data_IF_479075007555
#
_entry.id   IF_479075007555
#
_cell.length_a   1.000
_cell.length_b   1.000
_cell.length_c   1.000
_cell.angle_alpha   90.00
_cell.angle_beta   90.00
_cell.angle_gamma   90.00
#
_symmetry.space_group_name_H-M   'P 1'
#
loop_
_entity.id
_entity.type
_entity.pdbx_description
1 polymer ?
#
# COMPACT_ATOMS: atom_id res chain seq x y z
N UNK A 1 13.09 35.00 -13.09
CA UNK A 1 11.91 33.85 -12.77
C UNK A 1 11.48 32.98 -13.95
N UNK A 2 12.66 32.87 -14.72
CA UNK A 2 12.86 32.07 -16.08
C UNK A 2 13.59 30.70 -15.81
N UNK A 3 14.22 31.01 -14.54
CA UNK A 3 15.68 29.57 -15.21
C UNK A 3 15.41 28.21 -14.01
N UNK A 4 14.16 28.29 -13.64
CA UNK A 4 13.61 27.18 -12.69
C UNK A 4 12.83 25.94 -13.10
N UNK A 5 12.94 26.15 -14.87
CA UNK A 5 11.95 25.35 -15.54
C UNK A 5 12.93 24.67 -16.72
N UNK A 6 14.32 24.30 -16.30
CA UNK A 6 15.04 24.01 -17.01
C UNK A 6 14.31 21.94 -16.48
N UNK A 7 13.73 21.42 -17.05
CA UNK A 7 13.51 19.94 -17.70
C UNK A 7 13.95 19.14 -16.47
N UNK A 8 13.65 19.11 -15.25
CA UNK A 8 14.09 17.55 -14.34
C UNK A 8 13.82 16.39 -15.51
N UNK A 9 13.84 16.11 -16.91
CA UNK A 9 13.67 14.91 -17.29
C UNK A 9 15.49 14.39 -17.27
N UNK A 10 15.41 13.46 -15.84
CA UNK A 10 16.58 12.78 -15.78
C UNK A 10 16.33 12.09 -16.09
N UNK A 11 16.94 11.58 -17.58
CA UNK A 11 16.82 10.35 -18.15
C UNK A 11 18.01 9.89 -17.14
N UNK A 12 17.37 8.56 -15.88
CA UNK A 12 17.95 8.02 -14.88
C UNK A 12 18.79 7.08 -15.70
N UNK A 13 19.86 7.52 -16.00
CA UNK A 13 20.78 6.48 -17.36
C UNK A 13 20.78 5.28 -16.37
N UNK A 14 19.76 4.01 -16.81
CA UNK A 14 19.49 2.52 -15.88
C UNK A 14 20.12 2.13 -17.15
N UNK A 15 21.88 2.30 -17.05
CA UNK A 15 22.79 1.05 -17.24
C UNK A 15 23.01 -0.61 -17.12
N UNK A 16 22.01 -1.01 -17.36
CA UNK A 16 22.00 -2.67 -17.85
C UNK A 16 20.97 -2.82 -18.57
N UNK A 17 20.90 -3.67 -19.45
CA UNK A 17 20.03 -4.51 -20.54
C UNK A 17 19.72 -5.24 -19.31
N UNK A 18 19.95 -6.12 -18.13
CA UNK A 18 19.08 -6.90 -17.07
C UNK A 18 18.24 -5.76 -16.18
N UNK A 19 18.09 -5.10 -16.04
CA UNK A 19 17.82 -3.94 -15.31
C UNK A 19 16.02 -3.30 -15.73
N UNK A 20 16.04 -3.33 -17.39
CA UNK A 20 14.78 -3.10 -17.61
C UNK A 20 13.54 -3.92 -17.48
N UNK A 21 14.17 -5.48 -17.67
CA UNK A 21 13.60 -6.43 -17.83
C UNK A 21 13.11 -7.11 -16.43
N UNK A 22 13.78 -6.74 -15.30
CA UNK A 22 13.32 -6.43 -14.13
C UNK A 22 12.17 -5.77 -13.34
N UNK A 23 12.05 -4.63 -13.00
CA UNK A 23 11.66 -3.78 -13.06
C UNK A 23 10.08 -3.96 -13.36
N UNK A 24 9.75 -4.39 -14.99
CA UNK A 24 8.55 -4.41 -15.47
C UNK A 24 8.11 -6.43 -15.00
N UNK A 25 9.13 -7.15 -15.16
CA UNK A 25 8.00 -8.65 -14.33
C UNK A 25 8.20 -8.34 -12.89
N UNK A 26 8.40 -7.07 -11.91
CA UNK A 26 8.25 -7.24 -10.77
C UNK A 26 6.58 -6.33 -11.05
N UNK A 27 6.35 -5.37 -11.74
CA UNK A 27 4.89 -4.88 -11.65
C UNK A 27 4.05 -5.91 -12.28
N UNK A 28 4.19 -6.72 -13.55
CA UNK A 28 3.58 -7.25 -13.76
C UNK A 28 3.11 -8.58 -12.48
N UNK A 29 3.91 -9.12 -12.00
CA UNK A 29 3.86 -9.92 -10.67
C UNK A 29 2.95 -9.02 -9.39
N UNK A 30 2.85 -7.87 -9.46
CA UNK A 30 2.27 -6.77 -7.88
C UNK A 30 0.98 -7.20 -8.53
N UNK A 31 -0.07 -7.82 -8.25
CA UNK A 31 -1.24 -8.47 -8.50
C UNK A 31 -1.84 -8.04 -7.01
N UNK A 32 -3.63 -7.28 -7.37
CA UNK A 32 -4.04 -7.38 -6.11
C UNK A 32 -4.43 -8.78 -5.62
N UNK A 33 -4.00 -9.63 -4.33
CA UNK A 33 -4.24 -10.73 -3.87
C UNK A 33 -5.28 -10.79 -2.96
N UNK A 34 -6.32 -11.31 -2.88
CA UNK A 34 -7.20 -11.15 -2.00
C UNK A 34 -7.50 -12.70 -1.04
N UNK A 35 -6.87 -13.78 -1.56
CA UNK A 35 -6.61 -14.85 -1.42
C UNK A 35 -4.97 -15.18 -0.31
N UNK A 36 -4.88 -14.92 0.86
CA UNK A 36 -3.63 -15.05 1.55
C UNK A 36 -3.43 -16.32 2.37
N UNK A 37 -2.40 -17.24 2.83
CA UNK A 37 -2.04 -17.49 4.20
C UNK A 37 -2.07 -17.06 5.39
N UNK A 38 -3.65 -16.65 6.47
CA UNK A 38 -3.67 -16.51 6.87
C UNK A 38 -2.70 -16.27 8.26
N UNK A 39 -1.62 -17.50 8.30
CA UNK A 39 -0.67 -17.59 9.29
C UNK A 39 0.88 -16.60 9.08
N UNK A 40 0.77 -16.07 7.96
CA UNK A 40 1.77 -14.94 7.23
C UNK A 40 1.53 -13.91 7.73
N UNK A 41 2.00 -13.26 8.77
CA UNK A 41 2.15 -11.70 9.50
C UNK A 41 3.32 -11.25 8.72
N UNK A 42 3.32 -9.43 8.30
CA UNK A 42 4.28 -9.00 8.50
C UNK A 42 5.25 -8.74 9.72
N UNK A 43 6.41 -8.89 9.49
CA UNK A 43 7.43 -8.52 10.72
C UNK A 43 7.05 -7.32 10.68
N UNK A 44 7.63 -6.50 12.05
CA UNK A 44 8.11 -5.26 12.24
C UNK A 44 9.23 -4.50 11.15
N UNK A 45 10.08 -5.40 11.18
CA UNK A 45 11.22 -4.91 10.50
C UNK A 45 10.72 -4.66 9.14
N UNK A 46 10.08 -5.52 8.44
CA UNK A 46 9.31 -5.32 6.50
C UNK A 46 8.48 -4.39 6.72
N UNK A 47 7.77 -4.30 7.98
CA UNK A 47 7.22 -3.12 8.24
C UNK A 47 7.77 -1.89 7.92
N UNK A 48 8.46 -1.42 8.36
CA UNK A 48 9.15 -0.59 8.71
C UNK A 48 9.94 -0.19 7.08
N UNK A 49 10.09 -1.09 6.36
CA UNK A 49 11.24 -1.10 4.91
C UNK A 49 10.18 -0.96 4.13
N UNK A 50 8.92 -1.24 3.95
CA UNK A 50 8.08 -0.55 3.38
C UNK A 50 7.61 0.59 3.47
N UNK A 51 7.31 1.04 4.77
CA UNK A 51 7.24 2.25 5.19
C UNK A 51 8.26 3.14 4.55
N UNK A 52 9.62 2.64 4.72
CA UNK A 52 10.93 4.02 4.29
C UNK A 52 10.84 3.80 2.81
N UNK A 53 10.08 2.79 1.60
CA UNK A 53 9.57 3.10 0.10
C UNK A 53 8.82 4.07 0.11
N UNK A 54 7.82 4.16 1.33
CA UNK A 54 6.84 4.64 0.77
C UNK A 54 7.34 6.33 1.07
N UNK A 55 8.14 6.63 1.96
CA UNK A 55 9.11 7.74 2.03
C UNK A 55 10.04 8.17 0.97
N UNK A 56 10.56 7.33 0.62
CA UNK A 56 11.60 7.39 -0.74
C UNK A 56 10.80 8.41 -1.67
N UNK A 57 9.26 8.22 -1.92
CA UNK A 57 8.48 7.92 -2.71
C UNK A 57 8.06 9.72 -3.49
N UNK A 58 8.27 9.78 -4.30
CA UNK A 58 8.20 11.18 -5.06
C UNK A 58 6.83 11.75 -4.75
N UNK A 59 6.34 13.16 -4.11
CA UNK A 59 5.44 13.61 -3.73
C UNK A 59 5.25 14.97 -3.97
N UNK A 60 4.07 15.49 -4.41
CA UNK A 60 4.05 16.68 -4.75
C UNK A 60 4.37 17.83 -3.29
N UNK A 61 4.97 18.72 -3.46
CA UNK A 61 5.31 20.10 -2.82
C UNK A 61 6.13 18.95 -1.55
N UNK A 62 6.63 17.96 -2.35
CA UNK A 62 7.65 16.84 -1.39
C UNK A 62 7.44 16.83 -0.08
N UNK A 63 5.73 16.41 0.11
CA UNK A 63 5.23 16.37 1.09
C UNK A 63 4.11 15.10 1.44
N UNK A 64 4.60 14.76 2.36
CA UNK A 64 3.64 13.08 2.77
C UNK A 64 2.92 13.35 3.78
N UNK A 65 1.88 13.89 3.83
CA UNK A 65 0.66 14.46 5.06
C UNK A 65 0.28 13.12 5.57
N UNK A 66 0.88 11.98 5.45
CA UNK A 66 -0.35 10.33 5.79
C UNK A 66 1.07 9.51 6.93
N UNK A 67 0.35 8.88 7.87
CA UNK A 67 1.49 7.80 8.62
C UNK A 67 0.53 6.27 8.42
N UNK A 68 1.51 5.82 8.70
CA UNK A 68 1.33 3.82 8.56
C UNK A 68 0.92 3.12 9.91
N UNK A 69 0.49 2.22 9.60
CA UNK A 69 -0.39 1.66 11.06
C UNK A 69 -0.37 0.20 10.85
N UNK A 70 0.55 -0.38 11.37
CA UNK A 70 0.60 -2.12 11.11
C UNK A 70 -0.39 -2.62 12.33
N UNK A 71 -1.70 -3.56 11.33
CA UNK A 71 -2.48 -3.50 12.48
C UNK A 71 -2.36 -5.96 12.21
N UNK A 72 -1.91 -6.18 13.15
CA UNK A 72 -2.41 -8.08 13.50
C UNK A 72 -2.35 -8.62 14.71
N UNK A 73 -2.15 -9.82 14.16
CA UNK A 73 -3.30 -10.84 15.61
C UNK A 73 -4.55 -10.26 15.77
N UNK A 74 -4.88 -9.79 17.22
CA UNK A 74 -5.97 -10.06 17.87
C UNK A 74 -6.49 -8.53 17.14
N UNK A 75 -6.18 -7.78 17.17
CA UNK A 75 -6.47 -6.11 16.19
C UNK A 75 -6.94 -6.47 15.06
N UNK A 76 -6.26 -7.39 14.35
CA UNK A 76 -6.70 -7.58 12.59
C UNK A 76 -7.82 -8.23 12.87
N UNK A 77 -8.37 -9.57 13.71
CA UNK A 77 -9.43 -9.77 13.82
C UNK A 77 -10.78 -8.97 14.11
N UNK A 78 -10.34 -7.83 14.94
CA UNK A 78 -11.81 -7.07 15.12
C UNK A 78 -12.24 -5.99 13.42
N UNK A 79 -11.21 -6.06 12.92
CA UNK A 79 -11.54 -4.94 11.86
C UNK A 79 -11.59 -5.82 10.32
N UNK A 80 -12.14 -6.99 10.20
CA UNK A 80 -11.75 -7.90 9.05
C UNK A 80 -13.28 -7.73 8.60
N UNK A 81 -14.28 -7.59 9.25
CA UNK A 81 -15.39 -7.35 8.98
C UNK A 81 -15.99 -6.01 8.05
N UNK A 82 -14.81 -5.19 8.66
CA UNK A 82 -14.27 -3.67 8.31
C UNK A 82 -14.05 -3.92 6.94
N UNK A 83 -13.66 -4.56 6.32
CA UNK A 83 -12.72 -4.20 5.16
C UNK A 83 -13.81 -5.31 3.81
N UNK A 84 -13.99 -4.34 2.83
CA UNK A 84 -14.78 -4.66 1.85
C UNK A 84 -14.01 -5.01 0.71
N UNK A 85 -14.32 -6.04 0.17
CA UNK A 85 -13.80 -7.36 -1.03
C UNK A 85 -14.48 -7.09 -2.10
N UNK A 86 -13.74 -7.10 -3.54
CA UNK A 86 -13.91 -6.84 -4.40
C UNK A 86 -15.66 -7.16 -4.91
N UNK A 87 -16.28 -5.79 -5.11
CA UNK A 87 -17.33 -5.66 -4.95
C UNK A 87 -18.22 -5.33 -6.27
N UNK A 88 -17.15 -5.93 -7.28
CA UNK A 88 -18.10 -6.56 -8.41
C UNK A 88 -18.24 -7.93 -8.19
N UNK A 89 -18.05 -8.82 -7.90
CA UNK A 89 -18.57 -10.22 -7.28
C UNK A 89 -19.40 -10.10 -6.50
N UNK A 90 -20.47 -10.08 -6.17
CA UNK A 90 -21.37 -10.09 -5.58
C UNK A 90 -21.80 -11.24 -4.76
N UNK A 91 -21.54 -12.72 -5.03
CA UNK A 91 -21.34 -13.88 -4.94
C UNK A 91 -20.19 -14.49 -3.46
N UNK A 92 -19.21 -13.21 -3.40
CA UNK A 92 -17.94 -13.48 -3.09
C UNK A 92 -17.90 -12.54 -1.87
N UNK A 93 -17.90 -12.97 -0.81
CA UNK A 93 -18.33 -12.20 0.62
C UNK A 93 -16.68 -11.80 1.12
N UNK A 94 -15.44 -12.30 0.63
CA UNK A 94 -14.22 -12.11 0.74
C UNK A 94 -13.61 -13.45 1.69
N UNK A 95 -12.44 -12.85 1.57
CA UNK A 95 -11.70 -14.61 2.02
C UNK A 95 -11.99 -14.87 3.34
N UNK A 96 -12.57 -16.73 3.38
CA UNK A 96 -12.63 -16.80 4.83
C UNK A 96 -11.74 -17.27 5.72
N UNK A 97 -12.06 -17.93 6.99
CA UNK A 97 -10.60 -18.42 7.68
C UNK A 97 -10.19 -18.86 7.32
N UNK A 98 -8.07 -18.84 7.26
CA UNK A 98 -7.27 -19.55 6.55
C UNK A 98 -6.71 -18.60 5.16
N UNK A 99 -7.70 -17.80 4.90
CA UNK A 99 -7.57 -17.55 3.44
C UNK A 99 -7.61 -16.18 4.09
N UNK A 100 -8.00 -15.02 5.06
CA UNK A 100 -7.29 -14.09 5.17
C UNK A 100 -6.21 -13.25 5.43
N UNK A 101 -5.82 -12.08 4.82
CA UNK A 101 -4.30 -11.29 5.39
C UNK A 101 -4.14 -11.61 6.57
N UNK A 102 -2.80 -11.99 7.03
CA UNK A 102 -2.33 -12.18 8.09
C UNK A 102 -1.82 -10.66 8.80
N UNK A 103 -1.37 -9.72 8.02
CA UNK A 103 -1.42 -7.93 8.31
C UNK A 103 -2.25 -7.43 7.08
N UNK A 104 -2.54 -5.99 7.90
CA UNK A 104 -2.76 -5.01 7.50
C UNK A 104 -2.50 -3.96 7.67
N UNK A 105 -1.59 -2.87 6.83
CA UNK A 105 -1.83 -1.55 6.88
C UNK A 105 -2.27 -0.42 6.41
N UNK A 106 -3.03 0.34 7.95
CA UNK A 106 -3.91 1.26 7.85
C UNK A 106 -2.77 2.70 6.80
N UNK A 107 -3.43 3.16 6.00
CA UNK A 107 -2.82 4.59 5.87
C UNK A 107 -3.68 5.67 6.11
N UNK A 108 -3.40 6.49 6.81
CA UNK A 108 -4.13 7.46 8.24
C UNK A 108 -3.59 9.00 7.35
N UNK A 109 -4.43 9.56 7.44
CA UNK A 109 -4.25 10.89 7.06
C UNK A 109 -4.65 11.87 8.03
N UNK A 110 -4.57 12.83 8.55
CA UNK A 110 -4.93 13.87 9.78
C UNK A 110 -5.93 14.42 10.18
N UNK A 111 -6.22 15.20 8.77
CA UNK A 111 -7.67 15.13 7.62
C UNK A 111 -8.95 14.57 7.85
N UNK A 112 -9.93 14.56 8.16
CA UNK A 112 -11.16 13.96 7.62
C UNK A 112 -11.70 14.11 6.38
N UNK A 113 -10.71 14.88 5.89
CA UNK A 113 -10.62 14.75 4.27
C UNK A 113 -9.70 14.29 3.30
N UNK A 114 -9.93 13.78 2.29
CA UNK A 114 -9.06 13.35 1.26
C UNK A 114 -8.69 14.69 0.40
N UNK A 115 -7.61 14.90 0.25
CA UNK A 115 -7.43 15.80 -0.78
C UNK A 115 -6.56 15.17 -1.79
N UNK A 116 -7.00 16.23 -3.09
CA UNK A 116 -7.02 15.40 -4.45
C UNK A 116 -5.09 14.85 -4.13
N UNK A 117 -4.66 16.41 -3.59
CA UNK A 117 -2.73 16.14 -3.95
C UNK A 117 -2.60 14.80 -2.83
N UNK A 118 -3.02 14.88 -1.35
CA UNK A 118 -2.39 13.95 -0.83
C UNK A 118 -3.02 12.46 -1.12
N UNK A 119 -4.29 11.87 -1.73
CA UNK A 119 -4.66 11.23 -2.71
C UNK A 119 -3.29 11.23 -3.88
N UNK A 120 -2.82 11.43 -4.85
CA UNK A 120 -1.98 10.88 -4.99
C UNK A 120 -0.76 10.52 -4.43
N UNK A 121 -0.42 11.43 -4.03
CA UNK A 121 0.64 11.28 -3.40
C UNK A 121 1.07 9.83 -2.21
N UNK A 122 0.13 9.60 -1.52
CA UNK A 122 -0.82 8.40 -1.01
C UNK A 122 -0.06 7.23 -2.11
N UNK A 123 -1.11 7.20 -2.92
CA UNK A 123 -1.22 6.46 -4.20
C UNK A 123 0.10 5.62 -4.92
N UNK A 124 0.95 7.00 -5.10
CA UNK A 124 2.22 6.51 -4.96
C UNK A 124 3.65 6.19 -3.96
N UNK A 125 3.07 6.36 -2.93
CA UNK A 125 3.68 5.88 -1.59
C UNK A 125 3.34 4.51 -1.27
N UNK A 126 1.83 4.76 -1.61
CA UNK A 126 1.43 2.52 -1.05
C UNK A 126 1.58 1.88 -2.98
N UNK A 127 2.03 2.59 -3.98
CA UNK A 127 2.84 1.72 -4.28
C UNK A 127 3.99 0.92 -4.99
N UNK A 128 4.92 2.41 -4.15
CA UNK A 128 6.35 1.80 -3.82
C UNK A 128 6.02 0.39 -2.55
N UNK A 129 5.46 0.84 -1.87
CA UNK A 129 5.00 -0.34 -0.70
C UNK A 129 4.73 -1.54 -1.44
N UNK A 130 3.44 -1.77 -2.24
CA UNK A 130 3.03 -2.78 -3.09
C UNK A 130 4.09 -3.84 -3.86
N UNK A 131 5.09 -2.64 -4.43
CA UNK A 131 6.11 -3.29 -4.93
C UNK A 131 7.35 -3.87 -4.13
N UNK A 132 7.77 -3.26 -3.27
CA UNK A 132 8.57 -3.86 -2.22
C UNK A 132 8.11 -5.31 -1.88
N UNK A 133 7.09 -4.95 -1.03
CA UNK A 133 5.99 -6.34 -0.76
C UNK A 133 6.22 -7.66 -1.98
N UNK A 134 5.62 -6.80 -3.33
CA UNK A 134 5.93 -8.04 -3.96
C UNK A 134 7.72 -8.98 -4.09
N UNK A 135 8.27 -7.98 -4.39
CA UNK A 135 9.90 -8.13 -4.29
C UNK A 135 10.41 -9.22 -3.38
N UNK A 136 9.87 -8.95 -2.02
CA UNK A 136 9.91 -9.94 -0.78
C UNK A 136 9.47 -10.79 -1.06
N UNK A 137 8.25 -11.25 -1.93
CA UNK A 137 7.59 -12.62 -1.82
C UNK A 137 6.45 -12.62 -1.49
N UNK A 138 6.05 -11.32 -0.65
CA UNK A 138 4.11 -10.92 -0.04
C UNK A 138 3.40 -10.49 -0.99
N UNK A 139 2.18 -10.97 -1.13
CA UNK A 139 1.11 -10.49 -2.10
C UNK A 139 0.62 -9.19 -1.13
N UNK A 140 -0.76 -8.79 -1.88
CA UNK A 140 -1.43 -7.59 -0.93
C UNK A 140 -2.47 -6.86 -1.91
N UNK A 141 -3.43 -6.25 -1.38
CA UNK A 141 -4.41 -5.45 -1.87
C UNK A 141 -4.77 -4.32 -1.28
N UNK A 142 -4.90 -3.53 -2.13
CA UNK A 142 -5.00 -2.12 -1.52
C UNK A 142 -6.64 -1.63 -1.56
N UNK A 143 -7.27 -1.15 -0.38
CA UNK A 143 -8.48 -1.22 -0.14
C UNK A 143 -9.10 0.11 0.16
N UNK A 144 -9.99 0.59 -0.65
CA UNK A 144 -10.62 2.12 0.15
C UNK A 144 -11.90 1.40 0.39
N UNK A 145 -12.64 0.62 0.06
CA UNK A 145 -13.82 0.24 0.73
C UNK A 145 -13.85 -0.48 2.21
N UNK A 146 -13.87 0.24 2.87
CA UNK A 146 -13.48 -0.08 4.62
C UNK A 146 -14.82 1.00 5.28
N UNK A 147 -15.02 0.18 6.84
CA UNK A 147 -16.08 1.16 7.53
C UNK A 147 -15.09 2.35 8.16
N UNK A 148 -14.77 3.24 7.98
CA UNK A 148 -13.88 4.28 8.23
C UNK A 148 -14.16 4.44 10.12
N UNK A 149 -15.32 4.38 9.90
CA UNK A 149 -15.50 5.09 11.60
C UNK A 149 -15.82 3.91 12.64
N UNK A 150 -15.91 2.44 12.33
CA UNK A 150 -15.83 1.66 12.98
C UNK A 150 -14.47 1.14 13.14
N UNK A 151 -13.39 1.05 12.44
CA UNK A 151 -11.85 0.87 12.31
C UNK A 151 -11.62 1.93 13.38
N UNK A 152 -11.57 2.74 13.30
CA UNK A 152 -11.40 4.43 13.62
C UNK A 152 -11.82 4.26 15.16
N UNK A 153 -13.37 3.69 15.94
CA UNK A 153 -13.78 3.18 17.58
C UNK A 153 -13.00 1.79 17.89
N UNK A 154 -12.74 1.10 17.20
CA UNK A 154 -12.11 -0.12 17.57
C UNK A 154 -10.38 -0.03 17.89
N UNK A 155 -9.65 0.54 17.04
CA UNK A 155 -8.64 0.51 17.54
C UNK A 155 -7.84 1.82 17.64
N UNK A 156 -8.78 2.61 18.75
CA UNK A 156 -8.16 3.72 19.16
C UNK A 156 -7.13 4.87 18.43
#
# INVERSE_FOLDING_TARGET
MEEFLKFDIIKTDMGSTGGKKMFKKLVEKNRSIRIFDESVELSQEDFLELVDLARLSPAGRNQLSFRFYLVKGEDLKKIYSMLHWAGAIPEWEGPKPGERPGSVILVITEDNTLSPLNAINMGIGIQSMMLGACEKGFGGCIIRAIDHTEIKKVLN
#
